data_IF_453990052251
#
_entry.id   IF_453990052251
#
_cell.length_a   1.000
_cell.length_b   1.000
_cell.length_c   1.000
_cell.angle_alpha   90.00
_cell.angle_beta   90.00
_cell.angle_gamma   90.00
#
_symmetry.space_group_name_H-M   'P 1'
#
loop_
_entity.id
_entity.type
_entity.pdbx_description
1 polymer ?
#
# COMPACT_ATOMS: atom_id res chain seq x y z
N UNK A 1 9.49 -19.94 -15.30
CA UNK A 1 10.64 -19.28 -14.46
C UNK A 1 9.73 -18.83 -12.94
N UNK A 2 10.64 -19.36 -12.17
CA UNK A 2 10.11 -18.50 -10.48
C UNK A 2 11.63 -17.83 -10.44
N UNK A 3 11.36 -16.90 -9.87
CA UNK A 3 12.84 -15.77 -9.42
C UNK A 3 12.03 -16.15 -7.26
N UNK A 4 13.31 -15.34 -6.79
CA UNK A 4 13.37 -14.87 -5.80
C UNK A 4 12.33 -13.23 -5.23
N UNK A 5 11.67 -13.48 -4.54
CA UNK A 5 11.18 -12.27 -3.85
C UNK A 5 11.73 -10.90 -3.97
N UNK A 6 12.67 -11.07 -3.62
CA UNK A 6 13.46 -10.01 -3.78
C UNK A 6 13.80 -9.57 -4.87
N UNK A 7 13.74 -10.01 -6.23
CA UNK A 7 14.83 -9.58 -7.03
C UNK A 7 13.58 -8.39 -7.90
N UNK A 8 14.20 -7.60 -8.34
CA UNK A 8 13.27 -6.56 -8.87
C UNK A 8 12.66 -6.93 -10.27
N UNK A 9 11.15 -6.60 -10.52
CA UNK A 9 10.60 -7.19 -11.50
C UNK A 9 10.92 -6.38 -12.66
N UNK A 10 11.57 -5.00 -12.91
CA UNK A 10 11.56 -4.58 -14.03
C UNK A 10 13.48 -4.72 -14.73
N UNK A 11 13.65 -5.40 -13.38
CA UNK A 11 15.49 -5.64 -13.92
C UNK A 11 15.17 -6.91 -14.24
N UNK A 12 14.34 -7.76 -13.99
CA UNK A 12 13.70 -9.45 -14.50
C UNK A 12 13.75 -9.16 -16.11
N UNK A 13 12.65 -7.81 -16.49
CA UNK A 13 12.22 -8.18 -17.27
C UNK A 13 13.06 -7.52 -18.51
N UNK A 14 14.12 -6.89 -18.22
CA UNK A 14 15.36 -6.36 -19.15
C UNK A 14 15.98 -7.37 -19.36
N UNK A 15 16.19 -8.95 -18.41
CA UNK A 15 16.91 -10.20 -18.94
C UNK A 15 16.14 -11.25 -19.81
N UNK A 16 14.97 -11.09 -19.29
CA UNK A 16 14.11 -12.04 -19.78
C UNK A 16 13.29 -11.81 -21.02
N UNK A 17 13.44 -12.56 -22.33
CA UNK A 17 12.59 -12.43 -23.48
C UNK A 17 11.32 -13.35 -23.58
N UNK A 18 10.18 -12.65 -24.63
CA UNK A 18 9.19 -13.11 -24.54
C UNK A 18 8.32 -13.30 -23.26
N UNK A 19 8.68 -12.81 -22.33
CA UNK A 19 7.69 -12.20 -21.39
C UNK A 19 6.09 -12.29 -21.16
N UNK A 20 5.15 -13.21 -21.18
CA UNK A 20 4.05 -12.61 -21.41
C UNK A 20 3.23 -12.16 -20.24
N UNK A 21 3.00 -12.83 -18.99
CA UNK A 21 2.83 -12.81 -17.79
C UNK A 21 3.27 -12.41 -16.38
N UNK A 22 3.45 -11.80 -15.87
CA UNK A 22 4.11 -11.68 -14.36
C UNK A 22 3.16 -11.66 -13.25
N UNK A 23 3.17 -12.65 -12.56
CA UNK A 23 2.72 -13.40 -11.27
C UNK A 23 3.27 -13.28 -9.90
N UNK A 24 2.74 -12.32 -9.26
CA UNK A 24 3.18 -12.30 -7.81
C UNK A 24 2.24 -12.68 -6.76
N UNK A 25 2.88 -12.78 -6.00
CA UNK A 25 1.84 -14.12 -5.10
C UNK A 25 2.47 -14.15 -3.45
N UNK A 26 1.50 -13.24 -3.01
CA UNK A 26 1.89 -13.22 -1.63
C UNK A 26 0.87 -14.14 -0.64
N UNK A 27 1.54 -14.58 0.30
CA UNK A 27 0.97 -15.22 2.15
C UNK A 27 0.64 -14.51 3.10
N UNK A 28 -0.27 -13.99 3.60
CA UNK A 28 -0.65 -13.40 4.47
C UNK A 28 -0.09 -11.69 4.44
N UNK A 29 -0.13 -11.23 3.32
CA UNK A 29 0.95 -10.10 3.02
C UNK A 29 2.14 -10.09 3.04
N UNK A 30 3.02 -11.12 2.78
CA UNK A 30 4.36 -11.56 2.59
C UNK A 30 4.54 -12.16 1.14
N UNK A 31 5.27 -11.44 0.34
CA UNK A 31 5.69 -12.15 -0.93
C UNK A 31 6.06 -12.87 -0.66
N UNK A 32 5.83 -14.25 -1.74
CA UNK A 32 6.50 -15.55 -1.63
C UNK A 32 7.76 -15.78 -3.21
N UNK A 33 6.91 -15.70 -3.90
CA UNK A 33 6.87 -15.91 -4.97
C UNK A 33 6.85 -14.94 -6.40
N UNK A 34 7.74 -14.69 -7.05
CA UNK A 34 7.64 -14.06 -8.51
C UNK A 34 7.76 -15.13 -9.80
N UNK A 35 6.70 -15.15 -10.49
CA UNK A 35 6.32 -16.42 -11.43
C UNK A 35 6.22 -15.78 -12.79
N UNK A 36 7.22 -15.36 -13.81
CA UNK A 36 7.28 -15.27 -15.30
C UNK A 36 6.45 -16.29 -15.95
N UNK A 37 5.80 -15.97 -16.84
CA UNK A 37 5.20 -16.65 -18.12
C UNK A 37 5.75 -16.26 -19.43
N UNK A 38 6.58 -16.88 -19.52
CA UNK A 38 7.24 -16.61 -21.12
C UNK A 38 6.36 -17.78 -22.33
N UNK A 39 6.06 -17.04 -23.56
CA UNK A 39 6.02 -17.55 -24.84
C UNK A 39 6.54 -17.30 -25.72
N UNK A 40 6.82 -18.27 -26.45
CA UNK A 40 8.08 -17.86 -27.58
C UNK A 40 7.53 -17.20 -28.78
N UNK A 41 8.60 -16.14 -29.26
CA UNK A 41 7.81 -15.53 -29.87
C UNK A 41 7.01 -13.97 -29.57
N UNK A 42 6.61 -14.21 -28.24
CA UNK A 42 5.90 -13.07 -27.79
C UNK A 42 6.00 -12.02 -27.50
N UNK A 43 5.61 -10.93 -28.22
CA UNK A 43 5.82 -9.37 -28.70
C UNK A 43 4.87 -8.62 -27.52
N UNK A 44 3.26 -8.65 -27.60
CA UNK A 44 2.41 -8.12 -26.54
C UNK A 44 2.96 -7.15 -25.68
N UNK A 45 1.59 -6.76 -25.10
CA UNK A 45 2.16 -5.85 -23.55
C UNK A 45 2.13 -7.31 -22.69
N UNK A 46 3.26 -7.21 -21.64
CA UNK A 46 3.34 -7.73 -20.07
C UNK A 46 2.17 -7.74 -19.33
N UNK A 47 1.32 -8.21 -19.09
CA UNK A 47 0.23 -8.47 -17.86
C UNK A 47 0.84 -8.95 -16.89
N UNK A 48 0.65 -7.85 -15.52
CA UNK A 48 0.91 -8.19 -14.38
C UNK A 48 -0.45 -8.99 -13.50
N UNK A 49 -0.32 -9.68 -12.67
CA UNK A 49 -0.83 -10.47 -11.96
C UNK A 49 -0.92 -10.48 -10.11
N UNK A 50 -1.25 -9.96 -9.29
CA UNK A 50 -1.16 -9.91 -8.22
C UNK A 50 -2.36 -10.88 -7.22
N UNK A 51 -1.54 -11.59 -6.81
CA UNK A 51 -2.49 -12.22 -5.76
C UNK A 51 -1.91 -12.53 -4.69
N UNK A 52 -2.89 -12.23 -3.28
CA UNK A 52 -2.55 -11.94 -1.70
C UNK A 52 -3.83 -13.32 -1.12
N UNK A 53 -3.07 -14.41 -1.05
CA UNK A 53 -3.91 -15.50 0.24
C UNK A 53 -4.30 -14.70 1.41
N UNK A 54 -4.97 -14.53 1.85
CA UNK A 54 -5.00 -14.06 3.09
C UNK A 54 -5.80 -15.10 3.63
N UNK A 55 -6.15 -15.33 5.54
CA UNK A 55 -6.90 -16.25 6.09
C UNK A 55 -8.31 -16.42 5.99
N UNK A 56 -8.85 -14.88 5.05
CA UNK A 56 -10.69 -14.39 5.38
C UNK A 56 -10.59 -15.13 3.72
N UNK A 57 -9.72 -14.13 2.66
CA UNK A 57 -10.56 -13.85 1.01
C UNK A 57 -8.61 -14.04 0.51
N UNK A 58 -9.41 -14.42 -0.53
CA UNK A 58 -8.04 -13.93 -1.95
C UNK A 58 -8.23 -12.87 -2.49
N UNK A 59 -7.46 -11.68 -2.29
CA UNK A 59 -7.14 -10.53 -3.05
C UNK A 59 -6.35 -10.53 -4.48
N UNK A 60 -6.90 -10.10 -5.49
CA UNK A 60 -6.74 -10.03 -6.47
C UNK A 60 -6.66 -8.24 -7.33
N UNK A 61 -5.23 -8.36 -7.67
CA UNK A 61 -5.20 -6.88 -8.62
C UNK A 61 -4.74 -7.08 -9.86
N UNK A 62 -4.98 -7.09 -10.99
CA UNK A 62 -4.20 -6.77 -12.38
C UNK A 62 -4.27 -5.96 -13.17
N UNK A 63 -3.37 -5.90 -14.13
CA UNK A 63 -2.84 -4.36 -14.74
C UNK A 63 -2.08 -4.72 -16.09
N UNK A 64 -1.81 -3.91 -16.86
CA UNK A 64 -0.80 -3.67 -17.77
C UNK A 64 0.75 -3.44 -17.44
N UNK A 65 1.63 -4.05 -17.70
CA UNK A 65 3.11 -3.32 -17.31
C UNK A 65 3.35 -2.11 -18.10
N UNK A 66 4.05 -0.97 -17.71
CA UNK A 66 4.35 0.31 -17.97
C UNK A 66 2.68 1.10 -18.90
N UNK A 67 2.30 0.79 -18.30
CA UNK A 67 1.22 1.51 -19.20
C UNK A 67 1.03 2.94 -18.25
N UNK A 68 1.10 3.75 -19.13
CA UNK A 68 1.08 5.60 -18.24
C UNK A 68 -0.47 5.62 -18.02
N UNK A 69 -0.34 5.53 -17.11
CA UNK A 69 -1.38 5.96 -15.98
C UNK A 69 -1.03 7.30 -14.78
N UNK A 70 -2.17 8.13 -14.90
CA UNK A 70 -1.51 9.21 -13.92
C UNK A 70 -2.78 9.02 -13.05
N UNK A 71 -2.26 9.01 -12.07
CA UNK A 71 -3.03 8.65 -10.35
C UNK A 71 -3.90 10.01 -10.34
N UNK A 72 -4.76 10.12 -9.56
CA UNK A 72 -5.73 11.25 -8.66
C UNK A 72 -5.62 11.50 -7.52
N UNK A 73 -5.16 12.54 -6.80
CA UNK A 73 -4.56 13.01 -5.64
C UNK A 73 -5.83 13.72 -5.11
N UNK A 74 -6.23 13.60 -3.32
CA UNK A 74 -6.88 14.14 -2.93
C UNK A 74 -5.78 14.00 -1.76
N UNK A 75 -6.77 15.10 -0.42
CA UNK A 75 -6.19 15.31 0.57
C UNK A 75 -7.27 14.05 1.73
N UNK A 76 -6.89 13.04 3.09
CA UNK A 76 -7.63 12.21 3.15
C UNK A 76 -9.15 12.49 3.49
N UNK A 77 -9.83 11.51 3.32
CA UNK A 77 -11.19 11.93 3.08
C UNK A 77 -11.62 10.90 4.05
N UNK A 78 -12.71 10.24 4.10
CA UNK A 78 -13.65 9.23 5.30
C UNK A 78 -12.56 7.84 5.39
N UNK A 79 -12.18 7.03 4.39
CA UNK A 79 -11.36 5.60 4.69
C UNK A 79 -10.05 5.55 3.80
N UNK A 80 -9.17 5.05 4.66
CA UNK A 80 -7.87 4.83 4.19
C UNK A 80 -7.65 3.48 3.81
N UNK A 81 -7.10 3.73 2.44
CA UNK A 81 -6.08 2.22 2.72
C UNK A 81 -4.89 1.78 2.00
N UNK A 82 -4.49 0.88 2.38
CA UNK A 82 -3.19 0.43 2.25
C UNK A 82 -2.83 -0.98 1.28
N UNK A 83 -2.52 -1.03 0.32
CA UNK A 83 -2.60 -2.20 -0.78
C UNK A 83 -1.65 -3.44 0.18
N UNK A 84 -2.12 -3.90 -0.17
CA UNK A 84 -1.05 -5.15 0.00
C UNK A 84 0.24 -5.45 -0.49
N UNK A 85 1.27 -6.51 -0.16
CA UNK A 85 2.08 -6.63 0.02
C UNK A 85 2.75 -7.09 -1.88
N UNK A 86 1.88 -8.09 -2.10
CA UNK A 86 1.96 -8.42 -4.20
C UNK A 86 1.66 -6.92 -5.28
N UNK A 87 0.54 -6.29 -4.42
CA UNK A 87 0.87 -4.87 -4.91
C UNK A 87 1.62 -4.13 -5.06
N UNK A 88 1.97 -3.71 -3.64
CA UNK A 88 3.46 -2.83 -3.74
C UNK A 88 4.49 -3.51 -4.18
N UNK A 89 4.73 -4.83 -4.27
CA UNK A 89 6.07 -5.32 -4.60
C UNK A 89 5.73 -5.41 -6.59
N UNK A 90 4.54 -5.22 -7.15
CA UNK A 90 4.52 -4.82 -8.41
C UNK A 90 4.63 -3.48 -9.22
N UNK A 91 4.88 -2.42 -8.30
CA UNK A 91 4.91 -1.36 -8.74
C UNK A 91 3.17 -0.41 -8.94
N UNK A 92 2.51 -1.24 -9.12
CA UNK A 92 1.00 -0.94 -9.59
C UNK A 92 0.19 0.27 -8.99
N UNK A 93 1.17 1.27 -8.45
CA UNK A 93 0.32 2.46 -7.92
C UNK A 93 -0.52 3.39 -8.38
N UNK A 94 -0.41 3.67 -9.36
CA UNK A 94 -0.36 4.09 -10.50
C UNK A 94 -2.26 4.05 -10.80
N UNK A 95 -2.32 2.38 -11.82
CA UNK A 95 -2.99 1.40 -11.71
C UNK A 95 -4.67 1.65 -10.39
N UNK A 96 -4.13 1.42 -9.40
CA UNK A 96 -4.94 1.31 -7.70
C UNK A 96 -6.18 2.48 -8.49
N UNK A 97 -5.72 3.43 -8.62
CA UNK A 97 -6.91 4.82 -8.94
C UNK A 97 -7.52 4.61 -10.20
N UNK A 98 -6.65 4.22 -11.39
CA UNK A 98 -7.24 4.23 -12.87
C UNK A 98 -8.36 2.87 -12.60
N UNK A 99 -8.53 1.87 -11.43
CA UNK A 99 -9.27 0.96 -11.45
C UNK A 99 -10.32 0.83 -10.46
N UNK A 100 -9.93 1.66 -9.43
CA UNK A 100 -11.04 1.78 -8.17
C UNK A 100 -11.55 3.44 -7.72
N UNK A 101 -12.49 3.74 -7.00
CA UNK A 101 -13.16 5.03 -6.57
C UNK A 101 -12.29 5.12 -5.15
N UNK A 102 -10.73 5.43 -5.43
CA UNK A 102 -9.82 6.20 -4.71
C UNK A 102 -9.04 7.25 -5.24
N UNK A 103 -8.39 8.18 -4.71
CA UNK A 103 -7.15 9.17 -4.78
C UNK A 103 -5.92 8.88 -4.02
N UNK A 104 -4.92 8.77 -4.48
CA UNK A 104 -3.63 8.89 -3.76
C UNK A 104 -3.48 10.11 -3.01
N UNK A 105 -3.45 9.83 -1.41
CA UNK A 105 -2.79 10.95 -0.71
C UNK A 105 -1.74 11.63 -0.46
N UNK A 106 -0.33 11.40 -1.34
CA UNK A 106 0.79 11.98 -1.79
C UNK A 106 1.30 10.46 -2.77
N UNK A 107 2.07 11.08 -3.95
CA UNK A 107 2.96 10.49 -4.56
C UNK A 107 3.73 9.61 -4.34
N UNK A 108 4.67 9.17 -3.03
CA UNK A 108 5.27 8.53 -2.27
C UNK A 108 5.01 7.65 -1.33
N UNK A 109 3.96 8.19 -0.68
CA UNK A 109 2.87 6.99 0.19
C UNK A 109 2.76 6.00 0.31
N UNK A 110 2.08 5.57 -0.96
CA UNK A 110 1.53 4.61 -1.43
C UNK A 110 0.61 4.32 -0.30
N UNK A 111 -0.57 5.26 0.11
CA UNK A 111 -1.78 5.68 0.54
C UNK A 111 -2.64 5.76 -0.36
N UNK A 112 -3.86 5.40 -0.10
CA UNK A 112 -5.60 5.54 -1.08
C UNK A 112 -6.44 6.36 -0.01
N UNK A 113 -7.51 7.05 -0.32
CA UNK A 113 -8.10 7.27 0.19
C UNK A 113 -10.01 7.44 -0.49
N UNK A 114 -10.68 7.56 0.20
CA UNK A 114 -12.31 7.35 -0.17
C UNK A 114 -13.13 8.30 0.39
N UNK A 115 -14.26 8.83 -0.01
CA UNK A 115 -15.56 9.22 0.92
C UNK A 115 -16.37 7.71 1.31
N UNK A 116 -16.34 6.49 0.28
CA UNK A 116 -17.21 5.82 0.49
C UNK A 116 -16.37 4.29 0.72
N UNK A 117 -17.37 3.68 1.61
CA UNK A 117 -16.55 1.96 1.68
C UNK A 117 -16.18 1.51 0.31
N UNK A 118 -14.96 1.04 -0.09
CA UNK A 118 -15.32 0.33 -1.17
C UNK A 118 -14.47 -1.44 -1.16
N UNK A 119 -14.49 -1.94 -1.47
CA UNK A 119 -13.99 -3.26 -1.86
C UNK A 119 -12.54 -2.79 -2.78
N UNK A 120 -11.79 -3.03 -1.09
CA UNK A 120 -9.82 -2.63 -1.68
C UNK A 120 -9.19 -3.84 -1.26
N UNK A 121 -7.81 -4.64 -2.60
CA UNK A 121 -7.06 -5.38 -2.13
C UNK A 121 -6.09 -5.05 -1.59
N UNK A 122 -6.68 -5.26 -0.02
CA UNK A 122 -5.49 -4.43 0.75
C UNK A 122 -6.02 -4.62 2.21
N UNK A 123 -5.56 -3.40 3.16
CA UNK A 123 -6.36 -2.88 4.25
C UNK A 123 -7.05 -1.86 4.30
N UNK A 124 -8.28 -1.73 4.88
CA UNK A 124 -9.19 -0.64 4.84
C UNK A 124 -9.05 -0.21 6.42
N UNK A 125 -9.27 1.05 6.76
CA UNK A 125 -9.67 1.83 7.59
C UNK A 125 -10.79 2.68 7.64
N UNK A 126 -11.01 3.13 8.84
CA UNK A 126 -12.46 4.51 8.70
C UNK A 126 -11.37 5.46 9.04
N UNK A 127 -11.27 6.77 8.69
CA UNK A 127 -10.80 7.30 9.47
C UNK A 127 -11.31 8.73 10.35
N UNK A 128 -10.80 8.50 11.48
CA UNK A 128 -11.39 9.15 12.45
C UNK A 128 -10.84 10.44 12.70
N UNK A 129 -9.43 11.03 12.51
CA UNK A 129 -9.07 12.34 12.77
C UNK A 129 -7.60 12.61 11.58
N UNK A 130 -7.46 13.67 11.58
CA UNK A 130 -6.38 13.88 10.48
C UNK A 130 -5.68 14.81 11.55
N UNK A 131 -4.67 15.02 11.68
CA UNK A 131 -3.51 15.89 12.53
C UNK A 131 -2.49 16.04 11.94
N UNK A 132 -1.81 17.57 11.71
CA UNK A 132 -0.57 18.06 11.65
C UNK A 132 0.17 16.69 13.02
N UNK A 133 1.63 16.62 12.62
CA UNK A 133 2.54 15.81 13.45
C UNK A 133 2.60 16.49 14.95
N UNK A 134 2.12 16.86 15.50
CA UNK A 134 1.95 17.10 17.22
C UNK A 134 1.82 15.96 18.32
N UNK A 135 2.83 15.85 18.56
CA UNK A 135 3.09 15.22 19.93
C UNK A 135 1.62 14.91 20.78
N UNK A 136 1.31 16.20 21.35
CA UNK A 136 0.50 16.43 22.66
C UNK A 136 -0.99 16.09 21.89
N UNK A 137 -1.25 16.59 20.61
CA UNK A 137 -2.51 15.95 19.90
C UNK A 137 -2.97 14.65 19.65
N UNK A 138 -1.42 13.90 19.20
CA UNK A 138 -1.78 12.36 18.75
C UNK A 138 -1.50 11.74 20.42
N UNK A 139 -1.19 11.98 21.54
CA UNK A 139 -1.27 11.03 22.71
C UNK A 139 -2.79 11.54 23.16
N UNK A 140 -3.79 12.42 23.12
CA UNK A 140 -4.59 12.79 23.48
C UNK A 140 -5.52 11.61 22.79
N UNK A 141 -6.15 11.30 21.90
CA UNK A 141 -6.15 10.66 20.69
C UNK A 141 -6.28 8.94 21.30
N UNK A 142 -5.26 8.62 22.29
CA UNK A 142 -4.53 6.94 22.33
C UNK A 142 -5.14 7.10 24.28
N UNK A 143 -6.17 7.16 24.88
CA UNK A 143 -6.18 6.87 26.37
C UNK A 143 -5.43 5.64 26.76
N UNK A 144 -5.46 4.99 26.20
CA UNK A 144 -4.56 3.52 26.42
C UNK A 144 -2.94 3.44 26.52
N UNK A 145 -2.49 4.75 26.10
CA UNK A 145 -1.43 4.68 25.10
C UNK A 145 -0.72 3.65 24.21
N UNK A 146 -1.81 3.00 23.60
CA UNK A 146 -1.78 1.59 22.71
C UNK A 146 -2.30 1.69 21.39
N UNK A 147 -1.14 2.07 20.25
CA UNK A 147 -1.65 1.18 18.78
C UNK A 147 -1.01 0.92 17.76
N UNK A 148 -1.38 0.41 16.77
CA UNK A 148 -0.55 -0.07 15.55
C UNK A 148 -0.33 0.88 14.64
N UNK A 149 0.98 0.96 14.65
CA UNK A 149 1.82 2.42 14.03
C UNK A 149 2.51 1.91 12.35
N UNK A 150 1.88 2.90 11.57
CA UNK A 150 2.54 2.73 10.08
C UNK A 150 3.58 3.86 9.72
N UNK A 151 4.33 4.03 9.19
CA UNK A 151 4.60 5.11 8.73
C UNK A 151 5.45 4.80 6.86
N UNK A 152 4.74 5.59 6.06
CA UNK A 152 4.85 5.76 4.59
C UNK A 152 5.29 7.00 4.73
N UNK A 153 6.15 7.37 3.98
CA UNK A 153 7.04 8.55 3.33
C UNK A 153 6.95 9.66 4.53
N UNK A 154 7.34 9.40 5.17
CA UNK A 154 7.65 9.89 6.93
C UNK A 154 8.66 9.84 7.30
N UNK A 155 9.58 10.89 7.75
CA UNK A 155 11.25 11.08 8.16
C UNK A 155 11.46 10.20 9.48
N UNK A 156 10.77 9.57 10.25
CA UNK A 156 11.07 8.98 11.34
C UNK A 156 10.35 7.50 11.61
N UNK A 157 10.98 6.71 11.94
CA UNK A 157 10.61 5.19 11.83
C UNK A 157 9.92 5.02 12.95
N UNK A 158 9.04 4.06 12.82
CA UNK A 158 8.02 3.25 13.95
C UNK A 158 8.56 3.45 15.34
N UNK A 159 10.08 2.88 15.34
CA UNK A 159 10.86 2.42 16.61
C UNK A 159 10.54 4.02 17.05
N UNK A 160 11.09 5.04 16.39
CA UNK A 160 11.67 6.55 17.00
C UNK A 160 10.03 6.74 17.07
N UNK A 161 9.10 6.94 16.65
CA UNK A 161 7.89 7.34 17.32
C UNK A 161 7.35 6.81 18.08
N UNK A 162 7.32 5.21 18.75
CA UNK A 162 6.97 4.77 19.68
C UNK A 162 7.71 5.68 21.08
N UNK A 163 9.00 5.51 21.13
CA UNK A 163 9.72 6.23 22.36
C UNK A 163 9.40 7.33 22.68
N UNK A 164 9.23 8.22 21.49
CA UNK A 164 9.03 9.87 21.45
C UNK A 164 7.37 9.77 21.94
N UNK A 165 6.65 9.27 21.76
CA UNK A 165 4.89 9.30 22.18
C UNK A 165 4.69 8.27 23.12
N UNK A 166 5.54 7.77 23.95
CA UNK A 166 5.22 6.65 24.38
C UNK A 166 4.12 5.57 24.39
N UNK A 167 3.94 5.63 23.54
CA UNK A 167 2.63 4.36 22.61
C UNK A 167 3.71 3.01 22.66
N UNK A 168 2.70 1.67 23.08
CA UNK A 168 3.02 0.71 22.91
C UNK A 168 2.25 0.09 21.86
N UNK A 169 3.02 -1.22 21.29
CA UNK A 169 2.58 -1.64 20.14
C UNK A 169 0.72 -2.64 20.18
N UNK A 170 0.08 -2.89 19.33
CA UNK A 170 -0.95 -3.16 19.78
C UNK A 170 -2.66 -2.26 19.97
N UNK A 171 -3.62 -3.39 19.98
CA UNK A 171 -4.60 -2.53 20.38
C UNK A 171 -5.32 -2.48 19.08
N UNK A 172 -6.62 -1.52 19.26
CA UNK A 172 -7.40 -1.36 18.06
C UNK A 172 -7.23 0.28 17.16
N UNK A 173 -6.75 1.18 17.97
CA UNK A 173 -6.25 2.10 17.42
C UNK A 173 -4.93 1.63 16.51
N UNK A 174 -5.48 2.55 15.24
CA UNK A 174 -4.44 2.48 14.15
C UNK A 174 -3.93 4.35 13.79
N UNK A 175 -2.24 3.99 13.84
CA UNK A 175 -1.95 5.64 13.49
C UNK A 175 -1.29 5.40 11.93
N UNK A 176 -1.55 6.23 11.08
CA UNK A 176 -0.44 6.47 9.93
C UNK A 176 0.36 7.74 10.16
N UNK A 177 1.20 7.67 9.83
CA UNK A 177 2.37 8.86 9.70
C UNK A 177 2.76 9.09 8.67
N UNK A 178 2.35 10.07 7.52
CA UNK A 178 2.58 10.16 5.85
C UNK A 178 3.24 11.67 6.10
N UNK A 179 3.31 12.08 4.66
CA UNK A 179 2.78 13.48 4.00
C UNK A 179 1.82 13.57 3.48
N UNK A 180 1.01 14.94 3.36
CA UNK A 180 -0.09 14.80 2.79
C UNK A 180 0.60 15.65 1.25
N UNK A 181 -0.44 16.38 0.35
CA UNK A 181 -0.03 16.52 -0.77
C UNK A 181 1.03 17.84 -0.98
N UNK A 182 0.56 18.51 0.34
CA UNK A 182 1.72 19.66 0.41
C UNK A 182 3.06 19.37 1.19
N UNK A 183 3.22 18.21 1.03
CA UNK A 183 4.49 17.81 1.86
C UNK A 183 4.54 17.65 3.38
N UNK A 184 3.34 18.35 4.07
CA UNK A 184 3.66 18.36 5.26
C UNK A 184 3.16 17.17 5.81
N UNK A 185 4.15 17.09 7.23
CA UNK A 185 3.74 15.62 7.95
C UNK A 185 2.40 15.42 8.83
N UNK A 186 1.63 14.74 8.50
CA UNK A 186 0.55 14.32 9.23
C UNK A 186 0.37 13.13 9.63
N UNK A 187 -0.57 13.33 10.99
CA UNK A 187 -0.69 11.82 11.47
C UNK A 187 -2.27 10.98 11.31
N UNK A 188 -2.96 9.89 10.52
CA UNK A 188 -3.88 9.88 10.24
C UNK A 188 -4.37 8.68 11.14
N UNK A 189 -5.31 9.15 12.69
CA UNK A 189 -6.12 8.45 13.37
C UNK A 189 -7.23 7.42 12.52
N UNK A 190 -7.00 5.97 13.04
CA UNK A 190 -7.84 5.18 12.35
C UNK A 190 -8.77 3.83 13.55
N UNK A 191 -9.20 3.46 12.83
CA UNK A 191 -10.01 2.27 13.38
C UNK A 191 -10.40 1.41 11.85
N UNK A 192 -9.70 -0.02 11.92
CA UNK A 192 -9.64 -0.50 10.93
C UNK A 192 -10.97 -1.25 10.71
N UNK A 193 -11.42 -1.86 9.43
CA UNK A 193 -12.63 -2.43 9.00
C UNK A 193 -12.88 -3.40 9.35
#
# INVERSE_FOLDING_TARGET
IKNSPILDITSAIKELKFVKEIHIVAIRNDVKELLYLLEKEYNGEIKINTINFSKKNTQKFNFLFNKKTISSYQEPLDYLYEPNAAILKSGGFHEITAQLDVYKIHQHSHLYTSKKNIKFPGRGFKILAVLPYDKKKIVKLLPNKKANITTRNFHKSVAQIRKELKIKDGGDDYLFFTSNLHNTFSCIYCKKL
#
